data_IF_435022673279
#
_entry.id   IF_435022673279
#
_cell.length_a   1.000
_cell.length_b   1.000
_cell.length_c   1.000
_cell.angle_alpha   90.00
_cell.angle_beta   90.00
_cell.angle_gamma   90.00
#
_symmetry.space_group_name_H-M   'P 1'
#
loop_
_entity.id
_entity.type
_entity.pdbx_description
1 polymer ?
#
# COMPACT_ATOMS: atom_id res chain seq x y z
N UNK A 1 92.21 -61.59 40.08
CA UNK A 1 91.57 -60.55 38.73
C UNK A 1 90.67 -59.48 39.70
N UNK A 2 91.04 -58.01 39.07
CA UNK A 2 90.70 -57.29 39.29
C UNK A 2 90.13 -56.37 38.03
N UNK A 3 88.90 -55.68 37.48
CA UNK A 3 88.80 -54.47 36.74
C UNK A 3 87.57 -53.74 37.00
N UNK A 4 87.54 -52.43 37.31
CA UNK A 4 86.72 -51.30 37.60
C UNK A 4 86.13 -50.68 35.96
N UNK A 5 85.08 -50.06 35.94
CA UNK A 5 84.87 -48.69 35.81
C UNK A 5 85.33 -48.55 34.26
N UNK A 6 84.59 -48.02 33.21
CA UNK A 6 84.05 -46.47 32.90
C UNK A 6 82.82 -46.54 31.93
N UNK A 7 82.79 -45.21 32.10
CA UNK A 7 81.71 -44.24 31.53
C UNK A 7 82.60 -43.85 30.34
N UNK A 8 81.93 -43.67 29.30
CA UNK A 8 81.75 -42.43 27.98
C UNK A 8 80.49 -42.08 27.58
N UNK A 9 80.41 -40.53 27.61
CA UNK A 9 79.13 -39.90 27.34
C UNK A 9 79.03 -39.68 25.28
N UNK A 10 77.68 -39.41 25.03
CA UNK A 10 77.83 -38.44 23.68
C UNK A 10 76.59 -37.19 23.97
N UNK A 11 76.84 -36.20 24.14
CA UNK A 11 76.31 -35.04 24.40
C UNK A 11 74.92 -34.99 23.47
N UNK A 12 73.91 -34.36 24.00
CA UNK A 12 72.45 -33.63 23.40
C UNK A 12 72.70 -32.29 24.11
N UNK A 13 72.54 -30.98 23.23
CA UNK A 13 72.58 -29.52 23.65
C UNK A 13 71.35 -29.05 25.02
N UNK A 14 71.48 -28.44 25.64
CA UNK A 14 70.24 -28.05 25.96
C UNK A 14 69.44 -26.83 25.98
N UNK A 15 68.14 -26.60 26.45
CA UNK A 15 66.97 -26.34 26.07
C UNK A 15 66.81 -24.74 25.21
N UNK A 16 66.78 -24.49 24.48
CA UNK A 16 66.73 -22.96 23.96
C UNK A 16 65.02 -22.27 23.61
N UNK A 17 64.62 -21.23 24.03
CA UNK A 17 63.26 -21.26 24.78
C UNK A 17 62.25 -21.08 23.28
N UNK A 18 61.09 -20.71 24.41
CA UNK A 18 59.36 -21.09 23.91
C UNK A 18 59.40 -19.46 23.28
N UNK A 19 59.19 -19.66 21.65
CA UNK A 19 58.38 -18.91 21.14
C UNK A 19 57.17 -18.60 20.89
N UNK A 20 56.27 -17.66 21.38
CA UNK A 20 54.85 -17.68 21.44
C UNK A 20 54.43 -17.38 20.23
N UNK A 21 53.10 -18.29 19.64
CA UNK A 21 52.31 -17.95 18.58
C UNK A 21 52.64 -18.63 17.84
N UNK A 22 51.92 -19.48 17.55
CA UNK A 22 51.30 -20.43 16.49
C UNK A 22 50.04 -20.77 16.96
N UNK A 23 48.99 -19.24 16.75
CA UNK A 23 47.59 -19.76 16.95
C UNK A 23 46.88 -20.49 15.88
N UNK A 24 47.25 -21.49 15.63
CA UNK A 24 46.27 -22.37 14.67
C UNK A 24 44.99 -21.38 14.36
N UNK A 25 44.50 -21.04 13.12
CA UNK A 25 43.08 -20.93 13.56
C UNK A 25 42.21 -22.24 13.29
N UNK A 26 41.60 -22.11 14.83
CA UNK A 26 40.37 -23.00 14.68
C UNK A 26 39.49 -22.90 13.42
N UNK A 27 39.35 -24.42 13.48
CA UNK A 27 38.02 -24.86 11.95
C UNK A 27 36.47 -23.93 12.43
N UNK A 28 36.57 -22.44 12.38
CA UNK A 28 35.11 -22.06 12.54
C UNK A 28 34.35 -22.33 10.93
N UNK A 29 33.39 -23.31 10.87
CA UNK A 29 32.74 -23.40 10.06
C UNK A 29 31.06 -22.42 10.08
N UNK A 30 31.63 -21.13 9.93
CA UNK A 30 30.98 -19.74 9.73
C UNK A 30 31.71 -19.51 8.77
N UNK A 31 30.69 -18.64 7.35
CA UNK A 31 31.40 -18.44 6.39
C UNK A 31 31.76 -16.92 6.94
N UNK A 32 33.01 -16.74 6.94
CA UNK A 32 33.25 -15.53 6.76
C UNK A 32 32.68 -14.56 5.40
N UNK A 33 31.95 -13.56 5.24
CA UNK A 33 31.57 -12.26 4.15
C UNK A 33 32.39 -11.99 4.20
N UNK A 34 32.75 -12.08 2.42
CA UNK A 34 33.88 -11.00 2.09
C UNK A 34 33.44 -9.44 2.37
N UNK A 35 34.21 -8.05 3.26
CA UNK A 35 34.12 -6.76 3.44
C UNK A 35 33.79 -6.38 1.75
N UNK A 36 33.00 -5.82 1.80
CA UNK A 36 32.63 -4.98 0.26
C UNK A 36 34.38 -4.37 -0.06
N UNK A 37 34.77 -3.12 0.99
CA UNK A 37 35.95 -2.72 0.23
C UNK A 37 37.17 -3.98 -0.16
N UNK A 38 37.32 -4.88 0.36
CA UNK A 38 37.87 -6.36 -0.10
C UNK A 38 38.08 -6.88 -1.56
N UNK A 39 36.63 -6.34 -1.41
CA UNK A 39 35.80 -6.82 -3.13
C UNK A 39 36.34 -5.64 -4.32
N UNK A 40 36.02 -4.40 -3.73
CA UNK A 40 36.52 -3.08 -4.51
C UNK A 40 37.95 -2.85 -4.94
N UNK A 41 38.76 -2.89 -3.65
CA UNK A 41 40.13 -2.63 -3.57
C UNK A 41 41.16 -3.80 -3.95
N UNK A 42 40.28 -5.03 -4.53
CA UNK A 42 41.00 -5.68 -4.93
C UNK A 42 42.26 -5.26 -6.10
N UNK A 43 43.44 -5.52 -6.14
CA UNK A 43 44.76 -5.37 -7.00
C UNK A 43 44.64 -5.75 -8.23
N UNK A 44 44.34 -7.30 -8.22
CA UNK A 44 43.86 -8.31 -9.36
C UNK A 44 43.29 -7.95 -10.07
N UNK A 45 42.16 -7.45 -9.77
CA UNK A 45 40.70 -7.24 -10.44
C UNK A 45 40.45 -6.44 -11.33
N UNK A 46 40.22 -6.76 -12.53
CA UNK A 46 39.85 -6.28 -14.25
C UNK A 46 39.36 -4.70 -13.85
N UNK A 47 38.35 -4.77 -13.36
CA UNK A 47 37.48 -4.05 -13.62
C UNK A 47 37.52 -2.84 -12.07
N UNK A 48 38.09 -1.81 -12.50
CA UNK A 48 38.43 -0.88 -10.87
C UNK A 48 37.63 0.46 -10.13
N UNK A 49 36.75 0.63 -11.47
CA UNK A 49 36.21 1.82 -11.43
C UNK A 49 34.92 1.75 -12.43
N UNK A 50 34.15 2.75 -12.00
CA UNK A 50 32.75 2.61 -12.97
C UNK A 50 33.45 3.04 -14.53
N UNK A 51 34.10 3.94 -14.97
CA UNK A 51 34.66 3.96 -16.60
C UNK A 51 35.07 2.83 -16.94
N UNK A 52 36.15 2.20 -16.18
CA UNK A 52 36.32 0.44 -16.82
C UNK A 52 35.64 -0.24 -16.68
N UNK A 53 34.74 -0.21 -15.91
CA UNK A 53 33.32 -1.12 -15.84
C UNK A 53 32.64 -0.99 -16.92
N UNK A 54 32.62 0.43 -17.38
CA UNK A 54 31.50 0.72 -18.35
C UNK A 54 32.29 0.49 -19.47
N UNK A 55 33.99 0.54 -20.05
CA UNK A 55 34.80 -0.15 -20.90
C UNK A 55 34.38 -1.49 -21.15
N UNK A 56 34.24 -2.14 -20.38
CA UNK A 56 34.01 -4.18 -20.32
C UNK A 56 32.96 -4.25 -20.63
N UNK A 57 31.99 -3.79 -20.08
CA UNK A 57 30.24 -3.78 -20.64
C UNK A 57 30.05 -3.46 -22.33
N UNK A 58 30.70 -2.66 -22.48
CA UNK A 58 30.54 -2.13 -23.61
C UNK A 58 31.38 -2.89 -24.63
N UNK A 59 32.38 -3.67 -24.72
CA UNK A 59 32.46 -4.59 -25.29
C UNK A 59 31.98 -5.73 -25.52
N UNK A 60 30.76 -6.44 -24.77
CA UNK A 60 30.07 -7.41 -25.18
C UNK A 60 28.80 -7.10 -24.85
N UNK A 61 28.21 -6.43 -23.91
CA UNK A 61 26.81 -6.51 -23.57
C UNK A 61 26.29 -4.89 -23.75
N UNK A 62 26.62 -3.95 -24.12
CA UNK A 62 26.09 -3.03 -24.26
C UNK A 62 26.79 -2.03 -25.65
N UNK A 63 26.03 -1.33 -26.41
CA UNK A 63 26.01 -0.12 -27.26
C UNK A 63 27.05 0.22 -27.27
N UNK A 64 28.26 1.07 -27.62
CA UNK A 64 29.24 1.83 -27.09
C UNK A 64 28.71 3.22 -27.28
N UNK A 65 28.82 4.24 -26.62
CA UNK A 65 28.50 5.64 -26.96
C UNK A 65 27.52 5.83 -25.89
N UNK A 66 26.56 4.68 -25.95
CA UNK A 66 25.68 5.13 -25.28
C UNK A 66 25.60 5.47 -23.12
N UNK A 67 25.11 6.25 -22.93
CA UNK A 67 24.98 6.72 -21.06
C UNK A 67 24.45 5.42 -20.62
N UNK A 68 25.65 4.93 -19.43
CA UNK A 68 24.93 3.49 -18.61
C UNK A 68 23.87 3.78 -18.14
N UNK A 69 22.46 3.73 -18.77
CA UNK A 69 21.71 3.50 -17.41
C UNK A 69 21.12 2.98 -16.84
N UNK A 70 20.52 2.75 -15.43
CA UNK A 70 19.87 1.50 -14.61
C UNK A 70 19.24 0.46 -15.89
N UNK A 71 18.48 0.38 -16.89
CA UNK A 71 18.11 0.14 -17.75
C UNK A 71 18.75 -0.74 -18.74
N UNK A 72 20.63 0.22 -19.20
CA UNK A 72 20.93 -0.62 -19.85
C UNK A 72 21.92 -2.16 -18.98
N UNK A 73 22.04 -1.69 -17.65
CA UNK A 73 22.80 -1.92 -16.56
C UNK A 73 22.04 -3.70 -15.96
N UNK A 74 20.65 -3.69 -16.17
CA UNK A 74 19.45 -4.55 -15.59
C UNK A 74 20.08 -5.44 -17.04
N UNK A 75 19.32 -5.01 -18.31
CA UNK A 75 19.68 -5.76 -19.93
C UNK A 75 21.21 -5.89 -20.02
N UNK A 76 22.61 -5.68 -19.40
CA UNK A 76 23.63 -6.51 -19.53
C UNK A 76 23.53 -8.21 -18.68
N UNK A 77 23.12 -7.40 -17.26
CA UNK A 77 22.84 -8.53 -15.88
C UNK A 77 21.95 -9.68 -16.80
N UNK A 78 21.40 -9.29 -16.97
CA UNK A 78 20.37 -10.56 -18.22
C UNK A 78 20.80 -11.53 -19.16
N UNK A 79 21.32 -10.71 -19.87
CA UNK A 79 22.64 -11.40 -20.94
C UNK A 79 23.47 -11.77 -20.06
N UNK A 80 24.39 -11.29 -18.85
CA UNK A 80 25.02 -12.38 -18.34
C UNK A 80 24.40 -13.45 -17.28
N UNK A 81 23.40 -13.46 -17.28
CA UNK A 81 22.81 -14.34 -16.81
C UNK A 81 22.07 -15.95 -17.67
N UNK A 82 22.43 -15.87 -18.64
CA UNK A 82 22.59 -16.55 -19.85
C UNK A 82 23.44 -17.21 -20.40
N UNK A 83 24.72 -16.88 -19.69
CA UNK A 83 25.87 -17.38 -20.34
C UNK A 83 26.17 -18.95 -20.23
N UNK A 84 27.18 -19.09 -20.74
CA UNK A 84 27.37 -20.57 -20.46
C UNK A 84 28.01 -20.90 -19.74
N UNK A 85 28.59 -21.93 -18.51
CA UNK A 85 28.72 -21.63 -17.60
C UNK A 85 28.01 -21.47 -15.95
N UNK A 86 27.38 -20.64 -16.12
CA UNK A 86 26.19 -19.70 -15.13
C UNK A 86 25.38 -20.91 -14.39
N UNK A 87 25.67 -21.32 -12.98
CA UNK A 87 24.90 -22.06 -12.15
C UNK A 87 23.46 -21.58 -12.17
N UNK A 88 22.73 -22.57 -11.82
CA UNK A 88 20.79 -22.38 -11.34
C UNK A 88 20.95 -21.20 -10.15
N UNK A 89 21.80 -21.27 -9.42
CA UNK A 89 21.65 -20.44 -7.74
C UNK A 89 22.60 -18.73 -8.29
N UNK A 90 23.39 -18.76 -8.92
CA UNK A 90 24.07 -17.51 -9.35
C UNK A 90 23.29 -16.85 -10.96
N UNK A 91 21.89 -18.11 -11.77
CA UNK A 91 21.30 -17.33 -12.44
C UNK A 91 20.34 -16.61 -11.45
N UNK A 92 19.79 -17.29 -10.46
CA UNK A 92 18.54 -16.43 -10.03
C UNK A 92 19.24 -15.18 -9.15
N UNK A 93 20.07 -15.36 -8.53
CA UNK A 93 20.71 -13.93 -7.99
C UNK A 93 20.76 -12.98 -8.81
N UNK A 94 21.86 -13.52 -10.17
CA UNK A 94 22.07 -11.76 -11.02
C UNK A 94 20.79 -11.63 -11.57
N UNK A 95 19.57 -12.30 -11.86
CA UNK A 95 18.38 -12.15 -12.20
C UNK A 95 17.82 -11.04 -11.39
N UNK A 96 17.72 -11.73 -10.11
CA UNK A 96 17.38 -11.04 -8.77
C UNK A 96 18.02 -9.45 -8.94
N UNK A 97 19.06 -9.29 -8.82
CA UNK A 97 19.84 -8.02 -8.87
C UNK A 97 19.40 -6.92 -9.66
N UNK A 98 19.59 -7.72 -10.95
CA UNK A 98 18.80 -6.78 -12.46
C UNK A 98 17.37 -6.05 -12.11
N UNK A 99 16.73 -7.18 -12.10
CA UNK A 99 15.45 -6.50 -11.38
C UNK A 99 15.37 -5.30 -9.83
N UNK A 100 16.34 -6.02 -9.41
CA UNK A 100 16.65 -4.25 -7.87
C UNK A 100 17.04 -3.27 -8.42
N UNK A 101 17.78 -3.41 -9.56
CA UNK A 101 18.53 -2.08 -10.13
C UNK A 101 17.52 -1.77 -11.10
N UNK A 102 16.42 -2.27 -11.46
CA UNK A 102 15.57 -1.31 -12.40
C UNK A 102 14.43 -0.82 -11.81
N UNK A 103 14.38 -1.58 -10.34
CA UNK A 103 13.22 -0.57 -9.64
C UNK A 103 13.50 0.32 -8.96
N UNK A 104 15.01 0.65 -8.16
CA UNK A 104 15.43 1.31 -7.36
C UNK A 104 15.68 2.61 -8.33
N UNK A 105 16.20 2.56 -9.67
CA UNK A 105 15.89 3.36 -10.91
C UNK A 105 14.76 3.99 -10.96
N UNK A 106 13.50 3.36 -10.92
CA UNK A 106 12.20 4.29 -11.25
C UNK A 106 11.59 5.04 -10.30
N UNK A 107 12.14 4.01 -8.93
CA UNK A 107 11.85 4.63 -7.57
C UNK A 107 12.60 6.30 -7.64
N UNK A 108 13.53 6.19 -7.41
CA UNK A 108 14.62 7.60 -7.88
C UNK A 108 13.64 8.49 -8.74
N UNK A 109 13.56 8.25 -9.68
CA UNK A 109 12.82 8.83 -10.81
C UNK A 109 11.70 9.43 -10.33
N UNK A 110 10.73 8.91 -9.79
CA UNK A 110 9.41 8.45 -9.41
C UNK A 110 9.84 9.83 -8.00
N UNK A 111 10.88 9.97 -7.46
CA UNK A 111 10.81 10.83 -5.88
C UNK A 111 11.27 11.80 -6.13
N UNK A 112 12.27 12.10 -7.54
CA UNK A 112 12.11 12.92 -8.35
C UNK A 112 11.48 13.88 -9.23
N UNK A 113 10.57 13.13 -9.85
CA UNK A 113 9.26 13.67 -10.49
C UNK A 113 8.41 14.37 -9.37
N UNK A 114 7.99 13.34 -8.37
CA UNK A 114 7.40 14.20 -7.41
C UNK A 114 7.33 15.21 -6.44
N UNK A 115 9.10 15.16 -6.37
CA UNK A 115 9.63 16.38 -5.42
C UNK A 115 9.56 17.79 -6.55
N UNK A 116 10.21 17.98 -7.41
CA UNK A 116 9.55 18.38 -8.43
C UNK A 116 8.30 18.93 -8.96
N UNK A 117 7.12 18.40 -8.98
CA UNK A 117 5.85 18.80 -9.21
C UNK A 117 5.37 19.26 -7.56
N UNK A 118 6.22 18.82 -6.46
CA UNK A 118 5.83 19.43 -5.29
C UNK A 118 6.24 21.11 -5.34
N UNK A 119 6.73 21.07 -5.36
CA UNK A 119 7.42 22.30 -5.86
C UNK A 119 6.70 23.17 -6.95
N UNK A 120 6.85 22.89 -7.74
CA UNK A 120 5.71 23.88 -8.62
C UNK A 120 4.10 24.12 -8.06
N UNK A 121 3.74 22.98 -7.75
CA UNK A 121 2.27 23.10 -6.53
C UNK A 121 2.71 24.39 -6.15
N UNK A 122 3.55 24.32 -5.20
CA UNK A 122 3.05 25.53 -3.76
C UNK A 122 3.89 26.65 -4.56
N UNK A 123 4.25 26.82 -5.50
CA UNK A 123 4.92 27.68 -5.70
C UNK A 123 3.63 29.11 -6.43
N UNK A 124 2.64 27.62 -7.16
CA UNK A 124 2.03 27.98 -8.03
C UNK A 124 0.71 28.21 -6.87
N UNK A 125 0.31 27.99 -5.82
CA UNK A 125 -0.45 27.89 -4.61
C UNK A 125 -0.53 29.30 -4.74
N UNK A 126 1.02 29.49 -3.48
CA UNK A 126 1.16 30.72 -3.31
C UNK A 126 1.11 31.70 -4.32
N UNK A 127 1.44 31.99 -5.49
CA UNK A 127 1.48 32.81 -6.08
C UNK A 127 -0.35 33.07 -6.90
N UNK A 128 -1.09 32.05 -6.53
CA UNK A 128 -2.64 32.42 -6.58
C UNK A 128 -3.66 33.13 -5.41
N UNK A 129 -3.28 32.30 -4.52
CA UNK A 129 -3.90 32.38 -3.01
C UNK A 129 -3.53 33.60 -2.40
N UNK A 130 -1.72 34.40 -2.55
CA UNK A 130 -1.35 35.61 -1.71
C UNK A 130 -2.00 36.50 -2.64
N UNK A 131 -2.65 36.82 -2.91
CA UNK A 131 -3.50 37.83 -3.78
C UNK A 131 -5.29 38.03 -3.10
N UNK A 132 -5.57 36.84 -2.83
CA UNK A 132 -6.64 36.56 -2.65
C UNK A 132 -6.57 36.64 -0.91
N UNK A 133 -5.94 36.19 -0.51
CA UNK A 133 -5.65 36.37 0.79
C UNK A 133 -5.56 38.27 1.15
N UNK A 134 -4.69 38.63 0.94
CA UNK A 134 -4.36 39.65 1.02
C UNK A 134 -5.78 40.78 0.38
N UNK A 135 -6.76 40.60 -0.10
CA UNK A 135 -7.93 40.91 -0.55
C UNK A 135 -8.84 40.89 0.81
N UNK A 136 -9.25 39.52 1.45
CA UNK A 136 -9.70 38.68 2.27
C UNK A 136 -9.32 40.12 3.50
N UNK A 137 -7.56 39.85 3.95
CA UNK A 137 -7.56 40.65 4.76
C UNK A 137 -7.94 42.26 4.95
N UNK A 138 -8.09 42.90 3.91
CA UNK A 138 -8.12 44.34 3.35
C UNK A 138 -9.59 44.25 3.43
N UNK A 139 -10.63 43.18 3.09
CA UNK A 139 -12.06 43.18 3.08
C UNK A 139 -12.51 43.09 4.96
N UNK A 140 -11.42 42.47 5.80
CA UNK A 140 -11.81 42.09 7.17
C UNK A 140 -11.66 43.97 7.93
N UNK A 141 -10.57 44.37 7.61
CA UNK A 141 -10.01 45.99 8.22
C UNK A 141 -11.11 46.90 8.05
N UNK A 142 -11.46 46.62 6.80
CA UNK A 142 -13.20 47.59 6.44
C UNK A 142 -13.95 47.13 7.38
N UNK A 143 -14.21 45.96 7.72
CA UNK A 143 -15.56 45.76 8.39
C UNK A 143 -15.33 45.19 9.93
N UNK A 144 -14.17 46.10 9.97
CA UNK A 144 -14.07 46.56 11.73
C UNK A 144 -13.58 47.88 12.18
N UNK A 145 -13.39 48.50 10.70
CA UNK A 145 -13.63 50.16 10.90
C UNK A 145 -15.07 50.30 10.67
N UNK A 146 -16.03 49.33 10.07
CA UNK A 146 -17.13 49.83 9.68
C UNK A 146 -18.11 49.27 11.23
N UNK A 147 -17.77 48.23 12.34
CA UNK A 147 -18.07 47.97 13.15
C UNK A 147 -17.69 48.51 14.35
N UNK A 148 -16.36 49.35 14.63
CA UNK A 148 -16.16 50.05 15.51
C UNK A 148 -17.06 51.72 15.10
N UNK A 149 -17.61 52.19 13.86
CA UNK A 149 -18.41 53.39 12.76
C UNK A 149 -20.25 52.72 13.96
N UNK A 150 -20.30 51.64 14.06
CA UNK A 150 -21.55 51.38 14.12
C UNK A 150 -21.74 50.95 15.74
N UNK A 151 -20.68 50.96 16.54
CA UNK A 151 -20.85 50.84 18.11
C UNK A 151 -20.87 52.31 18.24
N UNK A 152 -19.86 53.26 17.98
CA UNK A 152 -20.08 54.89 18.15
C UNK A 152 -21.48 55.79 17.77
N UNK A 153 -21.84 55.26 16.67
CA UNK A 153 -23.36 55.61 16.41
C UNK A 153 -24.27 54.41 17.39
N UNK A 154 -24.15 53.46 17.63
CA UNK A 154 -24.92 52.58 18.76
C UNK A 154 -25.00 53.13 20.01
N UNK A 155 -24.29 53.46 20.75
CA UNK A 155 -23.99 54.10 21.70
C UNK A 155 -24.31 55.72 22.03
N UNK A 156 -24.28 56.55 20.78
CA UNK A 156 -25.35 57.54 20.70
C UNK A 156 -26.66 57.44 20.86
N UNK A 157 -27.37 56.38 20.03
CA UNK A 157 -28.48 55.55 20.04
C UNK A 157 -29.16 55.21 21.27
N UNK A 158 -27.85 54.53 21.67
CA UNK A 158 -28.14 53.86 23.52
C UNK A 158 -28.74 55.00 24.59
N UNK A 159 -27.45 56.12 24.10
CA UNK A 159 -27.99 57.37 25.34
C UNK A 159 -29.35 57.81 24.92
N UNK A 160 -29.79 57.47 24.10
CA UNK A 160 -31.59 58.13 23.52
C UNK A 160 -32.29 56.92 24.16
N UNK A 161 -32.69 55.87 24.42
CA UNK A 161 -33.06 54.74 25.12
C UNK A 161 -32.64 54.37 25.51
N UNK A 162 -32.65 54.66 26.90
CA UNK A 162 -32.58 54.02 28.14
C UNK A 162 -33.93 53.84 28.50
N UNK A 163 -34.43 52.53 28.64
CA UNK A 163 -35.24 51.71 29.87
C UNK A 163 -35.76 50.30 29.10
N UNK A 164 -35.87 49.40 30.30
CA UNK A 164 -36.20 48.04 30.54
C UNK A 164 -35.18 46.79 29.84
N UNK A 165 -34.72 46.09 30.83
CA UNK A 165 -33.62 45.05 30.97
C UNK A 165 -34.61 43.87 31.13
N UNK A 166 -34.49 42.59 30.53
CA UNK A 166 -34.69 41.50 31.37
C UNK A 166 -33.82 40.38 30.43
N UNK A 167 -33.49 39.20 31.18
CA UNK A 167 -32.38 38.03 30.93
C UNK A 167 -32.68 37.34 30.46
N UNK A 168 -31.74 35.95 29.27
CA UNK A 168 -31.97 34.83 28.41
C UNK A 168 -31.18 34.11 29.53
N UNK A 169 -31.96 32.78 29.01
CA UNK A 169 -31.36 31.80 29.77
C UNK A 169 -30.14 30.82 29.23
N UNK A 170 -29.72 29.92 29.78
CA UNK A 170 -28.39 29.22 28.78
C UNK A 170 -28.70 27.97 27.71
N UNK A 171 -28.08 28.60 26.71
CA UNK A 171 -28.04 27.27 25.46
C UNK A 171 -27.18 26.28 25.88
N UNK A 172 -27.85 24.61 25.56
CA UNK A 172 -26.64 23.72 25.22
C UNK A 172 -26.14 23.24 24.09
N UNK A 173 -24.69 23.59 24.06
CA UNK A 173 -24.61 22.52 22.69
C UNK A 173 -24.54 21.46 22.73
N UNK A 174 -24.76 20.95 20.79
CA UNK A 174 -25.32 20.22 20.24
C UNK A 174 -24.49 18.54 20.44
N UNK A 175 -24.43 17.56 20.22
CA UNK A 175 -23.73 16.33 20.50
C UNK A 175 -22.92 15.87 20.10
N UNK A 176 -22.90 16.50 18.48
CA UNK A 176 -21.74 16.25 17.70
C UNK A 176 -20.37 17.15 18.27
N UNK A 177 -20.47 17.64 18.57
CA UNK A 177 -19.32 18.42 19.54
C UNK A 177 -18.75 18.05 20.93
N UNK A 178 -19.58 16.82 21.04
CA UNK A 178 -18.86 16.32 22.35
C UNK A 178 -18.33 15.17 21.96
N UNK A 179 -18.80 14.45 20.81
CA UNK A 179 -17.62 13.61 20.37
C UNK A 179 -16.28 13.93 19.64
N UNK A 180 -16.22 15.01 19.02
CA UNK A 180 -15.21 15.91 18.40
C UNK A 180 -14.24 15.75 19.55
N UNK A 181 -15.02 16.54 20.29
CA UNK A 181 -14.15 16.83 21.63
C UNK A 181 -13.42 15.81 23.04
N UNK A 182 -14.07 14.77 22.60
CA UNK A 182 -13.13 13.08 23.52
C UNK A 182 -11.55 13.23 23.71
N UNK A 183 -11.46 13.74 24.44
CA UNK A 183 -9.78 13.54 25.06
C UNK A 183 -9.63 12.42 25.48
N UNK A 184 -8.74 11.33 25.05
CA UNK A 184 -8.26 9.87 25.28
C UNK A 184 -8.24 9.84 27.08
N UNK A 185 -9.30 8.88 26.97
CA UNK A 185 -9.83 8.26 28.47
C UNK A 185 -8.62 6.99 28.85
N UNK A 186 -7.82 7.67 29.46
CA UNK A 186 -6.57 6.02 29.42
C UNK A 186 -7.20 5.06 30.26
N UNK A 187 -8.58 4.57 30.51
CA UNK A 187 -8.93 3.52 30.51
C UNK A 187 -9.71 2.37 29.79
N UNK A 188 -9.69 2.90 28.42
CA UNK A 188 -10.06 1.93 27.14
C UNK A 188 -9.07 0.94 27.00
N UNK A 189 -10.15 -0.21 27.08
CA UNK A 189 -9.04 -1.44 26.85
C UNK A 189 -8.81 -1.58 24.98
N UNK A 190 -7.42 -1.60 24.67
CA UNK A 190 -6.98 -1.38 23.10
C UNK A 190 -7.63 -2.49 22.35
N UNK A 191 -9.08 -1.96 21.83
CA UNK A 191 -9.10 -2.62 20.44
C UNK A 191 -8.36 -2.49 19.17
N UNK A 192 -7.96 -3.03 19.00
CA UNK A 192 -6.80 -3.69 18.29
C UNK A 192 -6.18 -2.52 17.10
N UNK A 193 -5.05 -2.06 17.27
CA UNK A 193 -4.68 -1.46 15.98
C UNK A 193 -5.04 -0.56 14.94
N UNK A 194 -5.13 0.63 15.60
CA UNK A 194 -6.29 1.30 14.33
C UNK A 194 -5.39 1.48 13.28
N UNK A 195 -5.86 0.79 12.10
CA UNK A 195 -5.13 1.04 11.19
C UNK A 195 -5.20 2.57 10.64
N UNK A 196 -4.20 3.09 10.05
CA UNK A 196 -4.10 4.98 9.84
C UNK A 196 -5.03 4.98 8.78
N UNK A 197 -5.51 6.01 8.74
CA UNK A 197 -6.98 6.34 7.62
C UNK A 197 -6.25 6.21 6.25
N UNK A 198 -4.77 6.36 5.96
CA UNK A 198 -4.08 5.77 4.76
C UNK A 198 -4.69 4.35 4.36
N UNK A 199 -4.02 3.76 5.13
CA UNK A 199 -4.35 2.02 5.35
C UNK A 199 -5.44 1.50 4.94
N UNK A 200 -6.29 2.29 5.40
CA UNK A 200 -8.13 2.23 5.40
C UNK A 200 -8.72 2.39 3.87
N UNK A 201 -7.94 4.04 3.74
CA UNK A 201 -8.05 4.17 2.22
C UNK A 201 -7.54 3.36 0.87
N UNK A 202 -6.16 2.81 0.93
CA UNK A 202 -5.58 2.17 0.17
C UNK A 202 -5.89 0.35 0.28
N UNK A 203 -6.46 0.34 1.62
CA UNK A 203 -7.40 -1.32 0.88
C UNK A 203 -8.94 -1.34 0.79
N UNK A 204 -9.41 0.16 0.69
CA UNK A 204 -10.65 0.32 -0.14
C UNK A 204 -10.75 0.23 -1.34
N UNK A 205 -9.29 1.34 -1.63
CA UNK A 205 -9.19 1.59 -3.16
C UNK A 205 -8.84 0.23 -4.11
N UNK A 206 -7.81 -0.51 -3.64
CA UNK A 206 -7.53 -2.24 -3.68
C UNK A 206 -9.10 -2.64 -3.97
N UNK A 207 -10.20 -2.48 -3.35
CA UNK A 207 -11.35 -3.36 -2.98
C UNK A 207 -12.43 -3.07 -3.92
N UNK A 208 -12.47 -1.74 -4.50
CA UNK A 208 -12.81 -0.75 -5.42
C UNK A 208 -12.73 -1.56 -6.93
N UNK A 209 -11.41 -2.13 -7.10
CA UNK A 209 -11.05 -2.62 -8.57
C UNK A 209 -10.97 -4.26 -8.33
N UNK A 210 -11.99 -4.74 -7.17
CA UNK A 210 -12.41 -5.79 -7.61
C UNK A 210 -13.65 -6.85 -7.68
N UNK A 211 -13.66 -7.04 -8.57
CA UNK A 211 -15.07 -8.03 -8.56
C UNK A 211 -15.14 -9.01 -8.57
N UNK A 212 -16.51 -9.59 -8.29
CA UNK A 212 -16.58 -11.05 -7.59
C UNK A 212 -17.74 -11.80 -8.08
N UNK A 213 -17.12 -12.61 -8.77
CA UNK A 213 -18.01 -13.65 -9.77
C UNK A 213 -18.30 -14.81 -8.91
N UNK A 214 -19.47 -15.23 -9.17
CA UNK A 214 -20.15 -16.73 -8.37
C UNK A 214 -20.51 -17.32 -9.11
N UNK A 215 -19.88 -18.44 -10.18
CA UNK A 215 -20.20 -19.64 -10.95
C UNK A 215 -20.92 -20.56 -10.02
N UNK A 216 -22.23 -21.28 -10.30
CA UNK A 216 -22.41 -22.26 -10.32
C UNK A 216 -21.77 -23.83 -10.17
N UNK A 217 -22.41 -24.33 -9.41
CA UNK A 217 -21.57 -25.88 -9.10
C UNK A 217 -21.29 -26.70 -10.16
N UNK A 218 -22.00 -26.41 -11.27
CA UNK A 218 -22.40 -27.40 -12.49
C UNK A 218 -21.96 -26.54 -13.86
N UNK A 219 -21.17 -25.05 -13.66
CA UNK A 219 -20.77 -24.23 -14.80
C UNK A 219 -19.80 -24.92 -15.61
N UNK A 220 -20.27 -24.72 -16.69
CA UNK A 220 -19.26 -25.83 -17.83
C UNK A 220 -17.38 -25.11 -17.81
N UNK A 221 -17.53 -24.18 -17.83
CA UNK A 221 -15.94 -23.74 -17.60
C UNK A 221 -15.61 -23.19 -16.76
N UNK A 222 -16.17 -22.45 -15.85
CA UNK A 222 -15.75 -22.04 -14.19
C UNK A 222 -15.91 -22.94 -12.56
N UNK A 223 -16.06 -24.10 -13.21
CA UNK A 223 -16.40 -25.57 -12.24
C UNK A 223 -14.80 -25.47 -11.30
N UNK A 224 -15.18 -26.61 -10.40
CA UNK A 224 -14.18 -26.49 -9.48
C UNK A 224 -12.82 -27.94 -9.98
N UNK A 225 -12.98 -28.14 -11.21
CA UNK A 225 -12.16 -28.83 -11.94
C UNK A 225 -11.37 -28.03 -12.91
N UNK A 226 -11.59 -26.89 -13.43
CA UNK A 226 -11.28 -26.02 -14.47
C UNK A 226 -9.93 -25.96 -13.63
N UNK A 227 -8.78 -25.98 -14.79
CA UNK A 227 -7.42 -25.48 -14.24
C UNK A 227 -7.48 -23.15 -14.29
N UNK A 228 -6.25 -22.95 -13.88
CA UNK A 228 -6.29 -21.63 -13.68
C UNK A 228 -6.31 -21.22 -15.13
N UNK A 229 -5.83 -21.75 -15.64
CA UNK A 229 -5.24 -20.83 -17.34
C UNK A 229 -6.85 -20.77 -18.01
N UNK A 230 -7.11 -21.83 -17.93
CA UNK A 230 -8.74 -22.20 -18.93
C UNK A 230 -10.10 -20.80 -18.29
N UNK A 231 -9.37 -20.56 -16.59
CA UNK A 231 -10.28 -19.33 -16.22
C UNK A 231 -9.38 -18.09 -16.98
N UNK A 232 -8.36 -18.02 -16.61
CA UNK A 232 -8.23 -16.96 -17.32
C UNK A 232 -8.24 -16.72 -18.67
N UNK A 233 -8.39 -17.46 -19.25
CA UNK A 233 -8.67 -17.35 -21.18
C UNK A 233 -9.88 -17.04 -21.09
N UNK A 234 -11.09 -17.73 -20.20
CA UNK A 234 -12.74 -17.39 -20.21
C UNK A 234 -12.83 -15.97 -20.03
N UNK A 235 -11.91 -15.40 -18.73
CA UNK A 235 -12.04 -14.03 -17.95
C UNK A 235 -11.66 -13.08 -19.03
N UNK A 236 -11.05 -13.30 -19.24
CA UNK A 236 -10.27 -12.39 -20.74
C UNK A 236 -11.06 -12.46 -22.04
N UNK A 237 -11.36 -13.71 -22.45
CA UNK A 237 -12.41 -13.59 -23.68
C UNK A 237 -13.69 -12.83 -23.29
N UNK A 238 -14.05 -13.13 -21.97
CA UNK A 238 -15.69 -11.84 -21.67
C UNK A 238 -15.11 -10.78 -21.61
N UNK A 239 -13.78 -10.23 -21.16
CA UNK A 239 -13.94 -8.97 -21.08
C UNK A 239 -12.97 -8.60 -22.54
N UNK A 240 -12.78 -9.12 -23.32
CA UNK A 240 -12.31 -8.21 -24.30
C UNK A 240 -13.78 -8.38 -25.20
N UNK A 241 -14.51 -8.78 -24.77
CA UNK A 241 -15.91 -8.89 -25.63
C UNK A 241 -17.04 -7.52 -25.26
N UNK A 242 -16.23 -7.22 -23.89
CA UNK A 242 -16.99 -5.78 -23.75
C UNK A 242 -16.36 -4.59 -23.58
N UNK A 243 -15.35 -4.71 -24.63
CA UNK A 243 -14.43 -3.47 -25.09
C UNK A 243 -15.33 -2.89 -25.71
N UNK A 244 -15.12 -1.84 -25.74
CA UNK A 244 -16.21 -0.68 -26.43
C UNK A 244 -15.23 0.38 -26.61
N UNK A 245 -15.52 1.34 -27.80
CA UNK A 245 -14.90 2.53 -27.99
C UNK A 245 -14.93 3.43 -27.32
N UNK A 246 -16.13 3.65 -26.58
CA UNK A 246 -15.93 4.60 -25.51
C UNK A 246 -15.83 4.21 -23.75
N UNK A 247 -15.18 2.90 -23.88
CA UNK A 247 -15.38 2.69 -22.15
C UNK A 247 -14.10 2.74 -22.00
N UNK A 248 -13.63 2.54 -20.75
CA UNK A 248 -12.27 2.28 -19.47
C UNK A 248 -11.57 1.67 -20.52
N UNK A 249 -10.66 1.68 -20.29
CA UNK A 249 -9.31 0.66 -20.30
C UNK A 249 -9.54 -0.64 -19.72
N UNK A 250 -10.33 -1.93 -19.93
CA UNK A 250 -10.22 -2.55 -19.20
C UNK A 250 -8.97 -4.17 -19.02
N UNK A 251 -8.10 -4.35 -18.02
CA UNK A 251 -6.93 -5.06 -17.91
C UNK A 251 -7.25 -5.79 -16.86
N UNK A 252 -7.23 -7.02 -16.54
CA UNK A 252 -7.19 -8.34 -15.74
C UNK A 252 -5.81 -8.27 -14.78
N UNK A 253 -5.73 -7.78 -13.52
CA UNK A 253 -4.44 -7.35 -13.10
C UNK A 253 -4.55 -8.92 -12.00
N UNK A 254 -5.30 -9.91 -11.81
CA UNK A 254 -4.97 -10.83 -10.41
C UNK A 254 -6.41 -11.47 -10.68
N UNK A 255 -6.14 -12.75 -10.47
CA UNK A 255 -7.71 -13.64 -10.26
C UNK A 255 -7.37 -14.81 -9.62
N UNK A 256 -8.34 -14.92 -8.36
CA UNK A 256 -8.47 -15.27 -7.13
C UNK A 256 -9.14 -16.44 -7.02
N UNK A 257 -9.29 -17.66 -7.03
CA UNK A 257 -10.36 -18.59 -6.51
C UNK A 257 -10.64 -18.73 -5.35
N UNK A 258 -11.82 -18.65 -4.66
CA UNK A 258 -12.07 -18.70 -3.65
C UNK A 258 -12.71 -20.14 -2.83
N UNK A 259 -12.60 -20.30 -1.64
CA UNK A 259 -13.03 -21.86 -1.15
C UNK A 259 -14.33 -22.21 -1.15
N UNK A 260 -15.23 -21.24 -1.71
CA UNK A 260 -16.18 -21.60 -2.19
C UNK A 260 -16.83 -21.30 -3.50
N UNK A 261 -16.17 -21.69 -3.98
CA UNK A 261 -15.77 -21.63 -5.75
C UNK A 261 -16.12 -20.29 -6.50
N UNK A 262 -16.30 -19.55 -5.63
CA UNK A 262 -16.83 -17.51 -5.96
C UNK A 262 -14.68 -17.45 -6.71
N UNK A 263 -14.94 -16.76 -7.88
CA UNK A 263 -13.65 -15.97 -8.63
C UNK A 263 -13.97 -15.12 -8.17
N UNK A 264 -12.58 -14.27 -7.21
CA UNK A 264 -12.52 -12.93 -7.38
C UNK A 264 -11.20 -12.62 -8.32
N UNK A 265 -11.62 -10.86 -9.46
CA UNK A 265 -11.38 -10.43 -10.15
C UNK A 265 -10.57 -9.50 -9.98
N UNK A 266 -9.42 -8.83 -10.35
CA UNK A 266 -8.74 -7.53 -10.05
C UNK A 266 -8.36 -6.91 -11.32
N UNK A 267 -8.89 -5.56 -11.37
CA UNK A 267 -8.65 -4.94 -12.81
C UNK A 267 -7.97 -3.93 -12.44
N UNK A 268 -7.16 -2.75 -13.33
CA UNK A 268 -6.54 -2.28 -13.00
C UNK A 268 -7.91 -0.93 -12.54
N UNK A 269 -9.01 -0.61 -13.20
CA UNK A 269 -9.13 0.82 -12.10
C UNK A 269 -10.51 0.40 -11.61
N UNK A 270 -11.14 1.68 -10.73
CA UNK A 270 -12.56 1.40 -10.17
C UNK A 270 -13.64 1.56 -11.47
N UNK A 271 -12.89 2.52 -12.16
CA UNK A 271 -13.63 2.35 -13.96
C UNK A 271 -14.19 1.36 -14.12
N UNK A 272 -13.18 0.42 -14.76
CA UNK A 272 -13.42 -0.84 -15.28
C UNK A 272 -14.53 -1.56 -14.35
N UNK A 273 -14.27 -1.50 -12.98
CA UNK A 273 -15.49 -2.32 -12.48
C UNK A 273 -16.73 -1.78 -12.45
N UNK A 274 -16.94 -0.33 -12.63
CA UNK A 274 -17.87 0.09 -12.67
C UNK A 274 -18.40 -0.15 -14.00
N UNK A 275 -17.85 0.08 -14.99
CA UNK A 275 -18.34 0.39 -16.17
C UNK A 275 -18.87 -1.62 -16.84
N UNK A 276 -18.45 -2.72 -16.18
CA UNK A 276 -18.57 -4.00 -15.98
C UNK A 276 -19.97 -3.70 -15.16
N UNK A 277 -20.15 -3.34 -14.25
CA UNK A 277 -21.43 -3.57 -13.60
C UNK A 277 -22.62 -3.17 -14.04
N UNK A 278 -22.41 -1.89 -15.21
CA UNK A 278 -23.48 -1.13 -15.84
C UNK A 278 -24.44 -2.68 -16.75
N UNK A 279 -25.62 -2.45 -16.74
CA UNK A 279 -26.52 -3.23 -17.08
C UNK A 279 -26.34 -3.44 -18.87
N UNK A 280 -25.99 -3.19 -19.65
CA UNK A 280 -25.59 -3.47 -20.92
C UNK A 280 -24.16 -4.45 -20.63
N UNK A 281 -23.55 -4.09 -20.19
CA UNK A 281 -22.15 -4.35 -20.40
C UNK A 281 -22.27 -5.51 -19.61
N UNK A 282 -22.79 -5.98 -18.42
CA UNK A 282 -23.18 -6.58 -17.48
C UNK A 282 -23.59 -7.90 -17.87
N UNK A 283 -24.96 -7.77 -19.16
CA UNK A 283 -25.37 -8.78 -19.25
C UNK A 283 -24.26 -9.46 -20.69
N UNK A 284 -23.77 -8.65 -21.18
CA UNK A 284 -22.59 -8.94 -22.45
C UNK A 284 -21.48 -9.67 -21.38
N UNK A 285 -21.15 -9.27 -20.45
CA UNK A 285 -20.24 -9.82 -19.81
C UNK A 285 -20.36 -11.41 -19.39
N UNK A 286 -21.36 -11.46 -18.86
CA UNK A 286 -22.09 -12.80 -18.20
C UNK A 286 -22.51 -13.83 -19.11
N UNK A 287 -22.76 -12.94 -20.43
CA UNK A 287 -23.62 -13.93 -21.62
C UNK A 287 -21.89 -14.66 -22.26
N UNK A 288 -20.81 -14.19 -22.37
CA UNK A 288 -19.61 -14.29 -22.77
C UNK A 288 -18.55 -15.19 -21.74
N UNK A 289 -19.15 -15.51 -20.58
CA UNK A 289 -18.46 -16.46 -19.74
C UNK A 289 -19.10 -17.72 -19.65
N UNK A 290 -20.66 -17.47 -20.15
CA UNK A 290 -21.29 -18.85 -20.42
C UNK A 290 -22.05 -19.13 -18.86
N UNK A 291 -22.98 -20.13 -19.43
CA UNK A 291 -23.38 -20.97 -17.85
C UNK A 291 -24.29 -19.86 -17.11
N UNK A 292 -24.53 -20.41 -15.47
CA UNK A 292 -24.95 -19.73 -15.05
C UNK A 292 -23.66 -19.15 -14.00
N UNK A 293 -23.29 -17.84 -13.97
CA UNK A 293 -22.84 -16.65 -13.69
C UNK A 293 -23.30 -15.90 -12.47
N UNK A 294 -23.18 -15.47 -11.72
CA UNK A 294 -23.75 -13.78 -11.02
C UNK A 294 -22.23 -13.17 -10.39
N UNK A 295 -22.65 -11.75 -10.82
CA UNK A 295 -21.72 -11.01 -10.22
C UNK A 295 -22.52 -10.95 -8.62
N UNK A 296 -21.55 -10.89 -7.58
CA UNK A 296 -21.86 -10.64 -6.34
C UNK A 296 -21.51 -9.28 -5.85
N UNK A 297 -22.78 -9.12 -5.15
CA UNK A 297 -22.12 -6.94 -4.62
C UNK A 297 -21.36 -7.58 -3.22
N UNK A 298 -20.48 -6.37 -2.66
CA UNK A 298 -19.64 -6.60 -2.03
C UNK A 298 -20.86 -5.59 -0.87
N UNK A 299 -20.72 -6.45 0.41
CA UNK A 299 -21.50 -6.14 1.51
C UNK A 299 -20.01 -6.06 2.50
N UNK A 300 -20.86 -4.74 3.46
CA UNK A 300 -19.77 -4.21 4.43
C UNK A 300 -20.73 -4.38 5.63
N UNK A 301 -19.62 -5.24 6.98
CA UNK A 301 -20.01 -5.46 8.28
C UNK A 301 -20.14 -3.59 9.11
N UNK A 302 -21.41 -3.53 9.19
CA UNK A 302 -20.92 -1.94 9.96
C UNK A 302 -21.32 -2.35 11.49
N UNK A 303 -21.02 -1.93 12.29
CA UNK A 303 -20.93 -1.50 13.88
C UNK A 303 -21.55 -0.38 14.11
N UNK A 304 -23.27 -0.91 14.21
CA UNK A 304 -23.97 0.79 14.57
C UNK A 304 -24.14 0.93 16.23
N UNK A 305 -23.75 1.54 16.93
CA UNK A 305 -24.07 1.86 18.54
C UNK A 305 -25.20 2.27 18.58
N UNK A 306 -26.06 2.30 19.86
CA UNK A 306 -26.82 2.35 20.82
C UNK A 306 -28.06 2.28 19.26
N UNK A 307 -28.40 1.29 18.81
CA UNK A 307 -29.57 0.97 18.69
C UNK A 307 -30.61 0.41 19.75
N UNK A 308 -31.85 0.77 20.08
CA UNK A 308 -32.54 0.90 21.22
C UNK A 308 -33.01 -0.89 21.12
N UNK A 309 -32.86 -1.34 21.78
CA UNK A 309 -33.22 -2.81 22.35
C UNK A 309 -34.64 -3.32 21.73
N UNK A 310 -35.76 -2.51 22.42
CA UNK A 310 -36.91 -2.39 21.82
C UNK A 310 -37.22 -2.71 19.93
N UNK A 311 -35.90 -2.20 19.25
CA UNK A 311 -35.84 -2.14 17.97
C UNK A 311 -36.24 -4.05 17.52
N UNK A 312 -37.36 -3.71 16.94
CA UNK A 312 -37.64 -5.27 16.21
C UNK A 312 -36.62 -5.74 14.86
N UNK A 313 -35.24 -6.43 15.05
CA UNK A 313 -34.42 -6.83 14.12
C UNK A 313 -35.14 -7.82 12.97
N UNK A 314 -36.17 -8.42 13.67
CA UNK A 314 -36.52 -9.69 12.89
C UNK A 314 -37.80 -9.03 12.10
N UNK A 315 -38.45 -8.02 12.22
CA UNK A 315 -39.75 -7.52 11.25
C UNK A 315 -38.71 -6.97 9.85
N UNK A 316 -39.18 -7.19 8.65
CA UNK A 316 -38.62 -7.11 7.33
C UNK A 316 -38.43 -5.64 7.18
N UNK A 317 -39.63 -4.99 7.67
CA UNK A 317 -39.86 -3.53 7.62
C UNK A 317 -38.90 -3.00 8.03
N UNK A 318 -38.59 -3.03 9.30
CA UNK A 318 -37.56 -2.23 10.32
C UNK A 318 -36.74 -1.92 9.49
N UNK A 319 -35.91 -2.88 8.47
CA UNK A 319 -34.72 -2.15 7.76
C UNK A 319 -34.91 -1.44 6.39
N UNK A 320 -36.58 -1.74 5.83
CA UNK A 320 -36.69 -0.39 4.81
C UNK A 320 -37.21 0.70 5.60
N UNK A 321 -37.68 0.73 6.73
CA UNK A 321 -37.85 2.23 7.37
C UNK A 321 -36.41 2.77 7.76
N UNK A 322 -35.52 1.94 8.48
CA UNK A 322 -34.17 2.84 8.84
C UNK A 322 -33.47 3.26 7.05
N UNK A 323 -33.80 2.53 6.35
CA UNK A 323 -33.21 3.07 4.66
C UNK A 323 -33.85 3.96 4.70
N UNK A 324 -34.76 4.30 4.41
CA UNK A 324 -35.77 5.24 4.41
C UNK A 324 -35.57 6.56 5.23
N UNK A 325 -35.67 6.22 6.25
CA UNK A 325 -35.21 7.40 7.44
C UNK A 325 -33.93 8.30 7.44
N UNK A 326 -32.61 7.38 6.71
CA UNK A 326 -31.61 7.79 6.68
C UNK A 326 -30.94 8.03 5.38
N UNK A 327 -32.19 7.79 4.17
CA UNK A 327 -31.80 7.95 2.98
C UNK A 327 -31.02 7.14 2.33
N UNK A 328 -31.08 5.78 2.95
CA UNK A 328 -30.00 4.72 2.12
C UNK A 328 -30.89 4.48 1.43
N UNK A 329 -30.33 3.77 -0.29
CA UNK A 329 -31.64 3.44 -0.83
C UNK A 329 -31.52 2.43 -0.43
N UNK A 330 -32.92 1.66 -1.21
CA UNK A 330 -33.38 0.72 -0.75
C UNK A 330 -33.18 -0.43 -1.57
N UNK A 331 -33.06 -1.37 -0.05
CA UNK A 331 -32.19 -3.10 -0.73
C UNK A 331 -31.12 -2.83 0.17
N UNK A 332 -30.19 -1.61 0.36
CA UNK A 332 -28.88 -1.77 0.90
C UNK A 332 -28.33 -2.33 2.14
N UNK A 333 -29.91 -2.69 2.91
CA UNK A 333 -29.24 -3.48 4.17
C UNK A 333 -29.86 -4.42 4.06
N UNK A 334 -29.17 -5.30 4.00
CA UNK A 334 -29.08 -6.97 3.54
C UNK A 334 -29.61 -7.82 4.66
N UNK A 335 -28.66 -7.39 5.86
CA UNK A 335 -29.02 -8.24 7.24
C UNK A 335 -28.36 -7.32 8.56
N UNK A 336 -29.02 -7.38 9.30
CA UNK A 336 -29.45 -7.31 10.58
C UNK A 336 -28.80 -8.04 12.08
N UNK A 337 -27.99 -8.11 12.86
CA UNK A 337 -27.59 -8.93 13.94
C UNK A 337 -27.24 -8.20 14.98
N UNK A 338 -27.79 -8.36 16.40
CA UNK A 338 -27.00 -8.21 17.42
C UNK A 338 -25.87 -8.85 17.61
N UNK A 339 -24.63 -8.17 17.94
CA UNK A 339 -23.31 -8.47 18.04
C UNK A 339 -23.30 -9.24 19.50
N UNK A 340 -23.96 -8.76 20.73
CA UNK A 340 -24.64 -9.64 21.65
C UNK A 340 -26.11 -9.61 21.86
N UNK A 341 -26.52 -10.43 21.98
CA UNK A 341 -28.03 -11.17 22.60
C UNK A 341 -28.75 -9.74 23.57
N UNK A 342 -29.35 -8.96 23.26
CA UNK A 342 -30.03 -8.53 24.12
C UNK A 342 -30.68 -9.06 25.51
N UNK A 343 -31.01 -10.27 25.10
CA UNK A 343 -31.65 -11.09 26.31
C UNK A 343 -30.22 -11.83 27.25
N UNK A 344 -29.42 -11.78 27.06
CA UNK A 344 -27.86 -12.03 27.72
C UNK A 344 -27.08 -11.18 28.32
N UNK A 345 -27.48 -9.84 28.01
CA UNK A 345 -26.91 -8.56 28.89
C UNK A 345 -27.47 -8.31 30.28
N UNK A 346 -28.12 -9.21 30.59
CA UNK A 346 -28.28 -9.05 32.17
C UNK A 346 -27.57 -9.12 33.24
#
# INVERSE_FOLDING_TARGET
>A
MSSRSSSHATSGPPPVPRVPGSTQPSKNTRSSGFALEDIIDDPDAEVKDAETAKYYLDQFYTIQGEPATPEHISHALFCISQAKGVSNTLRSAIRATAYLVRELATSAIADSVAKEVSSKIESSVVVAITPQVAKIWSAADNLEKTGKNLETLGEDLAKKFDTTQSPPAPRHSPYRDALIATTVNPNHIPLGKRFTSEHAKAHSAIKERQLLIDPDSDHPVLNSAATRENIIDAVKQALDATDRVDGPEIQLKSITRLRNNGILLELNSQEAVKWIKETEIKETFLANLGGTVRIKDRHYNLVIPFLPVSTDIENPDTLRNMENENNIPPGSITQIKWIKDPSKRA
#
